data_IF_909912598733
#
_entry.id   IF_909912598733
#
_cell.length_a   1.000
_cell.length_b   1.000
_cell.length_c   1.000
_cell.angle_alpha   90.00
_cell.angle_beta   90.00
_cell.angle_gamma   90.00
#
_symmetry.space_group_name_H-M   'P 1'
#
loop_
_entity.id
_entity.type
_entity.pdbx_description
1 polymer ?
#
# COMPACT_ATOMS: atom_id res chain seq x y z
N UNK A 1 8.61 -12.73 -9.57
CA UNK A 1 7.38 -13.44 -9.24
C UNK A 1 7.68 -14.94 -9.67
N UNK A 2 7.91 -15.93 -8.63
CA UNK A 2 8.00 -17.66 -8.78
C UNK A 2 6.85 -18.20 -9.78
N UNK A 3 6.76 -18.81 -10.60
CA UNK A 3 5.89 -18.90 -11.67
C UNK A 3 5.55 -20.49 -10.50
N UNK A 4 3.60 -20.42 -10.98
CA UNK A 4 3.02 -21.66 -10.59
C UNK A 4 3.82 -22.93 -10.61
N UNK A 5 3.71 -23.73 -9.73
CA UNK A 5 4.32 -25.11 -10.32
C UNK A 5 3.34 -26.18 -11.39
N UNK A 6 2.55 -25.94 -11.14
CA UNK A 6 1.20 -26.52 -12.07
C UNK A 6 1.22 -25.84 -13.41
N UNK A 7 1.92 -24.75 -12.97
CA UNK A 7 1.84 -23.60 -14.83
C UNK A 7 2.96 -23.81 -15.44
N UNK A 8 3.82 -24.33 -14.48
CA UNK A 8 4.99 -24.82 -15.02
C UNK A 8 5.47 -25.63 -15.40
N UNK A 9 4.54 -26.73 -14.79
CA UNK A 9 4.53 -28.09 -15.79
C UNK A 9 4.31 -27.81 -16.65
N UNK A 10 3.05 -26.79 -17.35
CA UNK A 10 2.27 -27.08 -18.37
C UNK A 10 3.04 -26.20 -19.59
N UNK A 11 3.82 -25.23 -18.78
CA UNK A 11 4.85 -24.36 -20.01
C UNK A 11 5.78 -25.50 -20.49
N UNK A 12 5.92 -26.37 -21.41
CA UNK A 12 6.79 -27.30 -22.20
C UNK A 12 7.60 -26.01 -22.78
N UNK A 13 7.61 -25.17 -23.21
CA UNK A 13 8.55 -24.53 -23.96
C UNK A 13 9.04 -23.06 -22.75
N UNK A 14 8.96 -23.02 -21.60
CA UNK A 14 9.01 -22.25 -21.10
C UNK A 14 9.15 -21.03 -21.30
N UNK A 15 8.25 -20.07 -22.23
CA UNK A 15 8.14 -18.84 -22.87
C UNK A 15 7.43 -18.26 -21.97
N UNK A 16 6.01 -18.87 -20.77
CA UNK A 16 5.52 -18.20 -19.75
C UNK A 16 4.25 -17.56 -20.12
N UNK A 17 3.83 -18.48 -21.69
CA UNK A 17 2.49 -18.75 -21.85
C UNK A 17 2.45 -19.93 -21.95
N UNK A 18 0.69 -20.48 -21.75
CA UNK A 18 0.59 -21.79 -22.02
C UNK A 18 0.03 -21.41 -23.10
N UNK A 19 -0.16 -21.79 -24.64
CA UNK A 19 -0.28 -22.37 -25.66
C UNK A 19 -2.16 -23.36 -25.74
N UNK A 20 -2.54 -22.83 -26.74
CA UNK A 20 -3.42 -24.33 -27.07
C UNK A 20 -3.24 -25.42 -27.00
N UNK A 21 -2.25 -25.90 -27.70
CA UNK A 21 -1.57 -27.90 -27.48
C UNK A 21 -0.83 -27.70 -26.08
N UNK A 22 -0.66 -27.05 -25.21
CA UNK A 22 0.02 -26.92 -24.05
C UNK A 22 -1.27 -26.96 -23.18
N UNK A 23 -2.80 -26.63 -23.21
CA UNK A 23 -3.85 -26.23 -22.42
C UNK A 23 -4.47 -27.99 -22.78
N UNK A 24 -4.41 -28.40 -24.19
CA UNK A 24 -5.17 -29.54 -24.79
C UNK A 24 -3.82 -30.84 -23.84
N UNK A 25 -2.43 -30.67 -23.91
CA UNK A 25 -1.74 -31.83 -23.16
C UNK A 25 -2.06 -31.58 -21.58
N UNK A 26 -3.02 -30.71 -20.93
CA UNK A 26 -3.09 -30.75 -19.47
C UNK A 26 -3.10 -32.05 -18.62
N UNK A 27 -4.65 -32.96 -19.00
CA UNK A 27 -4.46 -33.77 -18.64
C UNK A 27 -3.40 -34.93 -18.33
N UNK A 28 -2.73 -34.92 -19.24
CA UNK A 28 -1.80 -35.96 -19.45
C UNK A 28 -0.17 -35.33 -18.88
N UNK A 29 -0.16 -34.19 -18.89
CA UNK A 29 0.65 -33.57 -17.76
C UNK A 29 0.59 -33.15 -17.01
N UNK A 30 -0.35 -32.96 -16.23
CA UNK A 30 -1.00 -32.98 -14.74
C UNK A 30 -0.84 -34.50 -14.01
N UNK A 31 -1.32 -35.44 -14.55
CA UNK A 31 -0.87 -36.71 -14.11
C UNK A 31 0.19 -37.11 -13.69
N UNK A 32 1.65 -36.18 -14.08
CA UNK A 32 2.86 -36.50 -13.73
C UNK A 32 3.47 -36.21 -12.80
N UNK A 33 2.24 -35.11 -12.02
CA UNK A 33 2.88 -34.58 -11.37
C UNK A 33 2.41 -35.66 -9.58
N UNK A 34 1.47 -36.20 -9.61
CA UNK A 34 0.90 -37.24 -8.80
C UNK A 34 2.25 -38.14 -8.30
N UNK A 35 2.61 -38.37 -7.30
CA UNK A 35 3.98 -38.73 -7.21
C UNK A 35 4.00 -40.09 -5.80
N UNK A 36 2.76 -40.46 -5.91
CA UNK A 36 2.66 -41.35 -4.77
C UNK A 36 1.63 -42.94 -5.75
N UNK A 37 1.07 -42.55 -7.07
CA UNK A 37 0.44 -43.20 -7.96
C UNK A 37 -0.84 -43.37 -7.43
N UNK A 38 -1.87 -42.51 -6.53
CA UNK A 38 -2.79 -43.29 -5.80
C UNK A 38 -4.16 -42.77 -6.69
N UNK A 39 -3.40 -41.73 -7.89
CA UNK A 39 -4.35 -41.37 -9.06
C UNK A 39 -5.18 -39.74 -8.48
N UNK A 40 -4.64 -39.41 -7.66
CA UNK A 40 -5.01 -37.94 -7.20
C UNK A 40 -3.84 -36.99 -7.13
N UNK A 41 -4.12 -35.55 -7.19
CA UNK A 41 -2.99 -34.61 -7.14
C UNK A 41 -3.82 -34.11 -5.74
N UNK A 42 -2.94 -33.80 -4.69
CA UNK A 42 -2.69 -33.26 -3.35
C UNK A 42 -1.95 -31.96 -3.68
N UNK A 43 -2.12 -31.47 -2.50
CA UNK A 43 -1.25 -29.90 -2.46
C UNK A 43 -0.20 -30.46 -2.28
N UNK A 44 0.59 -31.33 -1.52
CA UNK A 44 1.83 -31.54 -1.58
C UNK A 44 2.32 -31.77 -2.78
N UNK A 45 1.82 -32.19 -3.44
CA UNK A 45 2.26 -32.98 -4.89
C UNK A 45 2.16 -31.65 -5.96
N UNK A 46 1.25 -30.60 -5.84
CA UNK A 46 1.15 -29.78 -6.74
C UNK A 46 1.76 -27.99 -6.36
N UNK A 47 2.15 -28.19 -5.00
CA UNK A 47 3.54 -27.14 -4.43
C UNK A 47 5.21 -27.56 -4.83
N UNK A 48 5.78 -26.76 -5.17
CA UNK A 48 7.15 -26.95 -5.03
C UNK A 48 8.07 -26.58 -3.60
N UNK A 49 8.24 -27.25 -3.00
CA UNK A 49 9.21 -27.16 -1.69
C UNK A 49 9.15 -25.80 -1.20
N UNK A 50 8.65 -25.27 -0.63
CA UNK A 50 8.58 -24.07 0.37
C UNK A 50 9.33 -23.91 1.48
N UNK A 51 10.81 -24.50 1.25
CA UNK A 51 12.11 -24.28 1.62
C UNK A 51 11.63 -25.25 3.53
N UNK A 52 12.04 -25.95 3.56
CA UNK A 52 12.60 -26.85 4.38
C UNK A 52 14.05 -27.29 4.31
N UNK A 53 14.83 -26.60 4.02
CA UNK A 53 16.27 -26.56 4.08
C UNK A 53 16.37 -26.54 5.83
N UNK A 54 16.63 -27.72 6.46
CA UNK A 54 17.77 -28.13 7.21
C UNK A 54 17.20 -28.60 9.06
N UNK A 55 17.12 -29.49 9.03
CA UNK A 55 17.83 -30.13 10.35
C UNK A 55 18.16 -31.81 10.38
N UNK A 56 19.62 -32.19 10.03
CA UNK A 56 20.00 -32.92 9.80
C UNK A 56 20.17 -33.76 11.39
N UNK A 57 19.99 -35.38 10.55
CA UNK A 57 19.85 -36.26 12.50
C UNK A 57 20.98 -35.43 13.45
N UNK A 58 19.54 -35.59 14.33
CA UNK A 58 20.53 -35.77 16.02
C UNK A 58 20.36 -37.30 16.87
N UNK A 59 21.01 -38.08 16.50
CA UNK A 59 21.50 -39.34 17.18
C UNK A 59 20.92 -38.94 18.82
N UNK A 60 20.36 -40.28 18.95
CA UNK A 60 19.80 -40.68 20.37
C UNK A 60 20.85 -40.12 21.90
N UNK A 61 19.95 -39.39 22.63
CA UNK A 61 20.71 -39.39 24.10
C UNK A 61 19.71 -39.31 25.16
N UNK A 62 19.60 -40.50 26.03
CA UNK A 62 18.00 -40.68 27.30
C UNK A 62 18.61 -38.98 28.13
N UNK A 63 17.53 -38.54 29.10
CA UNK A 63 17.59 -37.91 30.13
C UNK A 63 16.12 -37.34 30.38
N UNK A 64 15.80 -38.31 31.44
CA UNK A 64 14.80 -37.78 32.82
C UNK A 64 13.85 -36.99 32.40
N UNK A 65 12.84 -37.53 33.29
CA UNK A 65 11.90 -37.33 33.86
C UNK A 65 11.38 -36.24 34.59
N UNK A 66 10.29 -35.03 34.63
CA UNK A 66 9.79 -34.60 35.98
C UNK A 66 9.07 -33.16 35.81
N UNK A 67 8.14 -33.39 36.73
CA UNK A 67 6.48 -33.11 36.14
C UNK A 67 5.96 -32.28 36.37
N UNK A 68 5.03 -31.74 35.43
CA UNK A 68 3.73 -30.98 35.17
C UNK A 68 3.37 -29.73 35.83
N UNK A 69 2.80 -29.06 35.26
CA UNK A 69 1.62 -28.12 35.57
C UNK A 69 0.93 -27.31 34.25
N UNK A 70 -0.12 -27.29 34.65
CA UNK A 70 -1.33 -26.28 33.47
C UNK A 70 -1.51 -26.77 31.90
N UNK A 71 -3.01 -27.20 31.97
CA UNK A 71 -3.49 -27.15 31.12
C UNK A 71 -4.38 -25.68 30.57
N UNK A 72 -4.44 -25.04 29.46
CA UNK A 72 -4.61 -23.84 29.19
C UNK A 72 -4.82 -23.99 27.64
N UNK A 73 -6.47 -24.82 27.52
CA UNK A 73 -7.12 -24.79 26.15
C UNK A 73 -7.32 -22.91 25.64
N UNK A 74 -6.49 -22.89 24.10
CA UNK A 74 -6.57 -21.61 23.65
C UNK A 74 -6.43 -22.00 22.28
N UNK A 75 -7.00 -22.21 21.59
CA UNK A 75 -7.26 -21.78 20.22
C UNK A 75 -5.77 -22.17 19.61
N UNK A 76 -6.37 -23.06 18.65
CA UNK A 76 -5.94 -23.45 17.40
C UNK A 76 -6.22 -22.91 16.14
N UNK A 77 -5.86 -21.76 16.02
CA UNK A 77 -6.71 -20.82 15.23
C UNK A 77 -6.14 -19.84 14.35
N UNK A 78 -5.31 -20.31 13.53
CA UNK A 78 -4.42 -20.06 12.68
C UNK A 78 -4.23 -21.07 11.10
N UNK A 79 -5.72 -21.29 10.70
CA UNK A 79 -5.28 -22.21 9.65
C UNK A 79 -4.47 -21.34 8.39
N UNK A 80 -3.22 -21.57 8.25
CA UNK A 80 -2.99 -21.06 6.88
C UNK A 80 -3.57 -21.15 5.62
N UNK A 81 -3.53 -20.25 4.73
CA UNK A 81 -4.34 -20.32 3.34
C UNK A 81 -3.50 -21.34 2.88
N UNK A 82 -3.88 -22.53 2.22
CA UNK A 82 -3.23 -23.41 1.30
C UNK A 82 -2.67 -22.74 0.21
N UNK A 83 -1.83 -23.59 -0.79
CA UNK A 83 -1.25 -22.56 -1.49
C UNK A 83 -2.39 -23.04 -2.89
N UNK A 84 -2.87 -24.25 -2.87
CA UNK A 84 -3.75 -24.58 -4.22
C UNK A 84 -5.24 -23.88 -3.97
N UNK A 85 -5.19 -23.18 -2.85
CA UNK A 85 -6.50 -22.08 -2.71
C UNK A 85 -5.97 -20.64 -2.82
N UNK A 86 -4.81 -20.61 -3.33
CA UNK A 86 -3.72 -19.05 -3.60
C UNK A 86 -4.29 -18.66 -5.11
N UNK A 87 -3.79 -20.07 -6.06
CA UNK A 87 -3.64 -19.92 -7.19
C UNK A 87 -5.02 -19.87 -7.83
N UNK A 88 -5.43 -19.34 -9.09
CA UNK A 88 -6.14 -19.44 -10.18
C UNK A 88 -6.47 -20.92 -11.49
N UNK A 89 -5.14 -21.22 -11.21
CA UNK A 89 -4.90 -22.18 -12.07
C UNK A 89 -5.76 -23.53 -11.12
N UNK A 90 -4.70 -23.73 -9.57
CA UNK A 90 -5.60 -24.62 -8.90
C UNK A 90 -6.75 -24.91 -8.54
N UNK A 91 -7.31 -23.55 -8.45
CA UNK A 91 -8.93 -23.74 -8.39
C UNK A 91 -9.47 -24.07 -9.23
N UNK A 92 -9.26 -23.83 -10.93
CA UNK A 92 -9.96 -23.85 -11.68
C UNK A 92 -10.13 -25.57 -11.89
N UNK A 93 -9.17 -26.29 -11.67
CA UNK A 93 -8.93 -27.63 -11.65
C UNK A 93 -9.61 -28.45 -10.67
N UNK A 94 -9.62 -27.88 -9.53
CA UNK A 94 -10.26 -27.88 -7.98
C UNK A 94 -11.88 -27.82 -8.23
N UNK A 95 -12.65 -28.31 -9.15
CA UNK A 95 -13.99 -28.43 -9.19
C UNK A 95 -14.77 -28.69 -8.42
N UNK A 96 -15.00 -29.12 -7.66
CA UNK A 96 -15.81 -29.76 -6.26
C UNK A 96 -15.17 -28.82 -4.82
N UNK A 97 -14.19 -28.58 -5.13
CA UNK A 97 -13.46 -27.80 -3.59
C UNK A 97 -13.05 -28.64 -2.92
N UNK A 98 -12.25 -29.73 -2.97
CA UNK A 98 -12.10 -30.86 -2.16
C UNK A 98 -10.76 -30.85 -1.47
N UNK A 99 -10.02 -29.85 -2.26
CA UNK A 99 -8.81 -30.13 -2.55
C UNK A 99 -7.80 -31.34 -2.80
N UNK A 100 -8.09 -31.79 -3.46
CA UNK A 100 -7.65 -32.85 -4.00
C UNK A 100 -8.09 -33.15 -5.82
N UNK A 101 -7.36 -33.13 -6.53
CA UNK A 101 -8.06 -33.32 -7.88
C UNK A 101 -7.78 -34.59 -8.64
N UNK A 102 -8.62 -34.61 -8.92
CA UNK A 102 -9.51 -36.30 -8.90
C UNK A 102 -9.43 -36.84 -10.41
N UNK A 103 -9.58 -38.10 -10.85
CA UNK A 103 -9.36 -38.56 -11.76
C UNK A 103 -10.08 -37.89 -12.92
N UNK A 104 -11.47 -37.83 -12.86
CA UNK A 104 -12.53 -36.77 -13.32
C UNK A 104 -12.53 -35.15 -13.80
N UNK A 105 -11.67 -34.71 -12.51
CA UNK A 105 -10.89 -33.50 -12.86
C UNK A 105 -10.10 -33.05 -13.70
N UNK A 106 -9.21 -34.33 -13.24
CA UNK A 106 -7.78 -34.34 -14.30
C UNK A 106 -7.86 -34.47 -15.84
N UNK A 107 -9.15 -35.45 -16.48
CA UNK A 107 -9.70 -35.34 -17.44
C UNK A 107 -10.56 -34.33 -18.16
N UNK A 108 -11.39 -33.09 -17.19
CA UNK A 108 -11.37 -32.10 -17.21
C UNK A 108 -10.80 -30.34 -17.36
N UNK A 109 -9.40 -31.34 -17.21
CA UNK A 109 -8.35 -29.50 -16.86
C UNK A 109 -8.21 -29.19 -18.09
N UNK A 110 -7.96 -29.37 -19.22
CA UNK A 110 -8.33 -28.17 -20.21
C UNK A 110 -9.44 -27.64 -20.58
N UNK A 111 -10.59 -27.79 -20.12
CA UNK A 111 -11.69 -27.01 -20.17
C UNK A 111 -11.66 -26.16 -18.66
N UNK A 112 -11.40 -26.46 -17.98
CA UNK A 112 -11.34 -26.18 -16.72
C UNK A 112 -9.95 -24.78 -16.56
N UNK A 113 -8.98 -25.08 -17.00
CA UNK A 113 -8.01 -24.04 -17.49
C UNK A 113 -8.98 -23.08 -18.63
N UNK A 114 -9.30 -23.24 -19.61
CA UNK A 114 -9.72 -22.35 -20.86
C UNK A 114 -10.77 -21.67 -20.30
N UNK A 115 -11.30 -21.85 -18.87
CA UNK A 115 -12.11 -20.84 -18.10
C UNK A 115 -11.55 -19.52 -17.62
N UNK A 116 -9.92 -19.76 -17.84
CA UNK A 116 -9.37 -18.77 -17.07
C UNK A 116 -9.09 -17.42 -18.53
N UNK A 117 -8.90 -18.05 -19.96
CA UNK A 117 -9.02 -17.32 -20.98
C UNK A 117 -9.88 -16.61 -21.55
N UNK A 118 -9.38 -15.06 -20.88
CA UNK A 118 -10.44 -13.76 -20.99
C UNK A 118 -10.95 -13.21 -21.54
N UNK A 119 -10.07 -13.66 -22.90
CA UNK A 119 -9.55 -12.85 -24.06
C UNK A 119 -10.31 -13.84 -25.37
N UNK A 120 -10.53 -14.72 -25.00
CA UNK A 120 -10.47 -15.75 -25.28
C UNK A 120 -9.99 -16.02 -27.45
N UNK A 121 -8.65 -15.83 -26.80
CA UNK A 121 -7.89 -16.22 -27.80
C UNK A 121 -7.02 -17.48 -27.98
N UNK A 122 -7.60 -18.54 -26.88
CA UNK A 122 -7.05 -19.77 -27.04
C UNK A 122 -5.48 -19.86 -26.25
N UNK A 123 -5.26 -19.23 -25.64
CA UNK A 123 -3.88 -19.23 -24.73
C UNK A 123 -4.42 -18.61 -23.50
N UNK A 124 -3.42 -19.01 -22.53
CA UNK A 124 -2.96 -18.34 -21.05
C UNK A 124 -2.02 -17.87 -21.08
N UNK A 125 -2.32 -15.97 -20.74
CA UNK A 125 -1.29 -15.62 -20.11
C UNK A 125 -1.05 -15.11 -19.00
N UNK A 126 0.22 -15.03 -18.54
CA UNK A 126 0.45 -14.72 -16.89
C UNK A 126 -0.60 -13.69 -16.37
N UNK A 127 -0.88 -12.64 -16.94
CA UNK A 127 -2.16 -11.93 -15.95
C UNK A 127 -3.98 -12.45 -16.05
N UNK A 128 -3.95 -13.70 -16.71
CA UNK A 128 -5.15 -14.30 -16.80
C UNK A 128 -5.18 -15.40 -15.70
N UNK A 129 -3.67 -16.09 -15.32
CA UNK A 129 -3.19 -17.58 -14.90
C UNK A 129 -2.82 -16.51 -13.33
N UNK A 130 -2.33 -15.57 -13.23
CA UNK A 130 -1.72 -15.09 -11.75
C UNK A 130 -3.47 -15.19 -11.41
N UNK A 131 -2.54 -15.07 -9.85
CA UNK A 131 -3.52 -15.04 -8.62
C UNK A 131 -4.53 -13.68 -8.30
N UNK A 132 -5.21 -13.78 -8.86
CA UNK A 132 -6.49 -12.33 -9.04
C UNK A 132 -7.19 -12.64 -7.56
N UNK A 133 -6.36 -11.90 -6.89
CA UNK A 133 -7.06 -11.39 -5.25
C UNK A 133 -7.96 -10.71 -5.44
N UNK A 134 -8.93 -11.01 -5.93
CA UNK A 134 -10.46 -10.69 -5.56
C UNK A 134 -11.38 -10.68 -4.49
N UNK A 135 -11.34 -9.21 -4.21
CA UNK A 135 -12.10 -8.97 -3.10
C UNK A 135 -11.68 -9.47 -2.08
N UNK A 136 -10.12 -8.63 -1.29
CA UNK A 136 -9.77 -7.71 0.07
C UNK A 136 -9.25 -6.56 -0.34
N UNK A 137 -9.48 -6.04 0.44
CA UNK A 137 -9.02 -4.65 1.11
C UNK A 137 -7.41 -4.99 1.39
N UNK A 138 -6.79 -3.70 0.78
CA UNK A 138 -5.24 -4.05 0.95
C UNK A 138 -4.56 -4.74 1.99
N UNK A 139 -3.61 -5.49 1.57
CA UNK A 139 -3.40 -6.64 2.63
C UNK A 139 -1.84 -6.02 3.39
N UNK A 140 -2.73 -4.45 3.91
CA UNK A 140 -2.10 -3.43 4.33
C UNK A 140 -2.61 -3.27 5.79
N UNK A 141 -1.58 -2.72 7.07
CA UNK A 141 -2.61 -2.37 8.14
C UNK A 141 -2.85 -0.96 8.15
N UNK A 142 -3.58 -0.30 9.19
CA UNK A 142 -4.04 0.70 8.86
C UNK A 142 -2.63 1.67 9.50
N UNK A 143 -2.94 3.17 9.14
CA UNK A 143 -1.59 3.72 9.33
C UNK A 143 -2.28 4.91 10.17
N UNK A 144 -1.37 6.53 10.28
CA UNK A 144 -2.11 7.12 10.67
C UNK A 144 -2.36 8.57 9.96
N UNK A 145 -1.76 8.46 8.66
CA UNK A 145 -2.84 9.23 7.38
C UNK A 145 -3.93 9.24 7.62
N UNK A 146 -5.21 10.03 7.48
CA UNK A 146 -6.67 9.98 6.97
C UNK A 146 -6.51 10.44 5.96
N UNK A 147 -7.88 9.97 5.96
CA UNK A 147 -8.62 9.05 4.25
C UNK A 147 -9.03 10.71 3.35
N UNK A 148 -8.88 10.96 2.42
CA UNK A 148 -9.17 11.93 1.65
C UNK A 148 -10.57 11.54 0.85
N UNK A 149 -11.53 11.97 0.25
CA UNK A 149 -12.60 11.79 -0.97
C UNK A 149 -12.29 12.48 -2.07
N UNK A 150 -12.38 11.77 -3.17
CA UNK A 150 -11.70 12.22 -4.69
C UNK A 150 -12.69 11.83 -5.96
N UNK A 151 -12.96 12.29 -6.79
CA UNK A 151 -13.32 11.93 -7.81
C UNK A 151 -13.04 11.80 -8.79
N UNK A 152 -12.83 11.06 -9.69
CA UNK A 152 -11.93 10.69 -11.21
C UNK A 152 -12.91 9.93 -12.01
N UNK A 153 -13.22 10.58 -13.44
CA UNK A 153 -13.84 10.42 -14.48
C UNK A 153 -15.34 9.25 -13.49
N UNK A 154 -15.21 10.65 -12.84
CA UNK A 154 -17.38 10.43 -12.35
C UNK A 154 -17.43 8.76 -11.19
N UNK A 155 -15.90 8.28 -10.72
CA UNK A 155 -16.28 7.38 -9.80
C UNK A 155 -15.25 7.94 -8.90
N UNK A 156 -16.24 8.02 -7.56
CA UNK A 156 -16.19 8.84 -6.18
C UNK A 156 -15.14 7.91 -5.40
N UNK A 157 -13.91 8.03 -4.84
CA UNK A 157 -13.35 7.31 -4.34
C UNK A 157 -12.74 7.27 -3.18
N UNK A 158 -12.63 7.07 -1.80
CA UNK A 158 -11.38 7.17 -0.94
C UNK A 158 -10.14 6.98 -1.06
N UNK A 159 -9.11 7.53 -0.33
CA UNK A 159 -7.55 7.52 -0.99
C UNK A 159 -7.25 7.76 0.26
N UNK A 160 -6.11 6.41 0.79
CA UNK A 160 -5.58 6.74 2.09
C UNK A 160 -4.07 5.76 1.77
N UNK A 161 -3.56 6.76 2.68
CA UNK A 161 -2.11 5.74 2.46
C UNK A 161 -1.57 5.26 4.06
N UNK A 162 -1.63 3.91 3.65
CA UNK A 162 -1.75 2.74 4.95
C UNK A 162 -0.16 2.45 4.87
N UNK A 163 0.17 1.35 6.17
CA UNK A 163 0.98 0.86 6.38
C UNK A 163 2.13 0.85 5.61
N UNK A 164 1.71 0.29 3.97
CA UNK A 164 2.60 0.10 3.07
C UNK A 164 2.28 -0.16 2.07
N UNK A 165 1.38 1.07 1.73
CA UNK A 165 0.43 1.63 0.12
C UNK A 165 0.08 2.44 -0.09
N UNK A 166 -0.53 3.13 -0.92
CA UNK A 166 -1.53 4.38 -0.92
C UNK A 166 -2.28 3.81 -1.93
N UNK A 167 -3.77 3.82 -1.74
CA UNK A 167 -4.87 3.28 -2.59
C UNK A 167 -5.69 4.00 -2.61
N UNK A 168 -6.83 3.85 -3.39
CA UNK A 168 -8.02 4.32 -3.86
C UNK A 168 -9.13 3.06 -3.42
N UNK A 169 -10.15 3.30 -2.91
CA UNK A 169 -11.19 2.62 -2.90
C UNK A 169 -12.36 2.99 -2.99
N UNK A 170 -13.27 2.17 -4.05
CA UNK A 170 -14.31 2.66 -4.20
C UNK A 170 -15.34 3.43 -3.23
N UNK A 171 -15.65 4.39 -3.65
CA UNK A 171 -16.54 4.64 -2.21
C UNK A 171 -18.54 4.30 -2.26
N UNK A 172 -18.49 3.44 -3.16
CA UNK A 172 -19.66 2.88 -3.37
C UNK A 172 -19.89 1.24 -2.18
N UNK A 173 -18.91 0.95 -2.23
CA UNK A 173 -19.29 -0.35 -2.31
C UNK A 173 -17.84 -1.20 -1.64
N UNK A 174 -16.28 -0.36 -1.11
CA UNK A 174 -15.61 -0.38 -0.69
C UNK A 174 -14.17 -1.42 -1.42
N UNK A 175 -14.54 -1.85 -2.86
CA UNK A 175 -13.73 -2.57 -3.45
C UNK A 175 -12.59 -1.14 -3.77
N UNK A 176 -11.31 -2.23 -3.62
CA UNK A 176 -9.91 -1.93 -4.13
C UNK A 176 -9.86 -1.29 -5.43
N UNK A 177 -9.67 0.29 -5.60
CA UNK A 177 -9.24 0.28 -7.53
C UNK A 177 -7.78 0.56 -7.66
N UNK A 178 -6.98 1.13 -7.17
CA UNK A 178 -6.21 1.21 -7.72
C UNK A 178 -4.81 1.16 -6.20
N UNK A 179 -3.53 0.85 -6.76
CA UNK A 179 -2.41 0.29 -5.45
C UNK A 179 -0.88 1.24 -5.92
N UNK A 180 -0.47 1.81 -4.95
CA UNK A 180 0.55 2.97 -5.22
C UNK A 180 1.56 2.55 -4.28
N UNK A 181 2.50 1.49 -4.14
CA UNK A 181 3.32 1.25 -2.68
C UNK A 181 4.56 2.33 -2.43
N UNK A 182 5.65 3.04 -3.20
CA UNK A 182 6.62 3.68 -3.37
C UNK A 182 6.34 4.71 -1.95
N UNK A 183 5.26 5.60 -2.39
CA UNK A 183 4.82 6.29 -1.27
C UNK A 183 4.77 5.98 0.75
N UNK A 184 4.57 5.14 0.87
CA UNK A 184 4.42 4.06 1.86
C UNK A 184 5.64 3.88 2.65
N UNK A 185 6.37 4.13 3.55
CA UNK A 185 7.97 4.19 3.69
C UNK A 185 7.67 2.61 5.21
N UNK A 186 9.16 2.38 4.70
CA UNK A 186 9.76 0.69 5.24
C UNK A 186 9.03 0.79 6.71
N UNK A 187 9.24 1.84 7.85
CA UNK A 187 8.83 2.24 9.26
C UNK A 187 7.24 1.89 9.29
N UNK A 188 6.54 1.71 8.51
CA UNK A 188 4.80 1.75 8.68
C UNK A 188 4.11 2.97 9.16
N UNK A 189 5.44 4.17 9.04
CA UNK A 189 4.83 5.14 9.82
C UNK A 189 4.46 5.89 8.85
N UNK A 190 3.10 6.54 8.69
CA UNK A 190 2.84 7.05 7.21
C UNK A 190 1.95 7.80 7.74
N UNK A 191 2.27 9.29 8.18
CA UNK A 191 1.29 10.17 8.76
C UNK A 191 0.77 11.29 7.69
N UNK A 192 1.18 11.44 7.13
CA UNK A 192 1.02 12.39 5.51
C UNK A 192 -0.43 11.95 5.30
N UNK A 193 -1.33 13.10 5.14
CA UNK A 193 -2.90 12.49 4.65
C UNK A 193 -2.21 13.50 3.05
N UNK A 194 -2.71 12.32 2.09
CA UNK A 194 -2.86 12.39 0.75
C UNK A 194 -2.85 13.64 0.17
N UNK A 195 -2.68 13.94 -1.20
CA UNK A 195 -3.33 14.96 -1.89
C UNK A 195 -3.41 14.67 -2.86
N UNK A 196 -5.02 15.31 -3.40
CA UNK A 196 -5.32 15.62 -4.92
C UNK A 196 -5.32 16.63 -5.87
N UNK A 197 -5.01 16.99 -6.73
CA UNK A 197 -5.07 18.35 -6.98
C UNK A 197 -4.69 18.05 -8.72
N UNK A 198 -5.56 18.74 -9.96
CA UNK A 198 -5.17 18.38 -10.82
C UNK A 198 -5.09 17.36 -11.46
N UNK A 199 -5.64 16.11 -11.18
CA UNK A 199 -5.75 15.15 -11.76
C UNK A 199 -4.50 13.95 -11.18
N UNK A 200 -3.71 14.50 -10.30
CA UNK A 200 -2.76 13.63 -9.54
C UNK A 200 -3.24 13.71 -8.12
N UNK A 201 -2.54 12.47 -7.62
CA UNK A 201 -2.57 12.36 -6.27
C UNK A 201 -0.94 12.30 -5.98
N UNK A 202 -1.04 12.79 -4.87
CA UNK A 202 0.42 12.96 -4.39
C UNK A 202 0.54 12.30 -2.96
N UNK A 203 1.26 11.16 -2.28
CA UNK A 203 1.47 10.95 -1.12
C UNK A 203 3.40 10.70 -0.69
N UNK A 204 3.45 11.41 0.94
CA UNK A 204 4.61 11.37 0.87
C UNK A 204 4.88 10.75 2.79
N UNK A 205 6.16 10.30 2.93
CA UNK A 205 6.13 9.65 3.81
C UNK A 205 7.70 10.63 4.63
N UNK A 206 7.68 10.30 5.65
CA UNK A 206 9.46 10.71 6.39
C UNK A 206 10.37 9.64 6.05
N UNK A 207 11.18 9.39 7.07
CA UNK A 207 12.22 7.90 7.80
C UNK A 207 12.88 7.67 6.31
N UNK A 208 13.33 8.60 5.25
CA UNK A 208 14.46 8.48 4.43
C UNK A 208 13.48 8.24 2.83
N UNK A 209 12.09 8.38 3.22
CA UNK A 209 11.52 7.56 2.12
C UNK A 209 11.48 8.86 0.76
N UNK A 210 10.81 9.91 1.12
CA UNK A 210 10.26 11.08 0.48
C UNK A 210 8.70 10.36 -0.40
N UNK A 211 8.61 11.10 -1.31
CA UNK A 211 7.02 11.50 -1.91
C UNK A 211 6.99 10.87 -3.51
N UNK A 212 5.75 10.38 -3.94
CA UNK A 212 5.28 10.56 -5.21
C UNK A 212 4.35 10.93 -5.68
N UNK A 213 3.97 11.04 -6.77
CA UNK A 213 2.22 11.85 -7.29
C UNK A 213 1.99 10.69 -8.21
N UNK A 214 0.64 9.70 -8.43
CA UNK A 214 0.72 9.09 -9.79
C UNK A 214 -0.91 9.80 -10.12
N UNK A 215 -0.85 9.61 -11.71
CA UNK A 215 -1.93 10.03 -12.35
C UNK A 215 -3.04 8.61 -12.48
N UNK A 216 -4.07 9.01 -12.07
CA UNK A 216 -5.28 7.88 -12.00
C UNK A 216 -5.76 8.01 -13.50
N UNK A 217 -6.29 6.32 -14.38
CA UNK A 217 -6.40 6.72 -15.74
C UNK A 217 -7.62 5.63 -15.24
N UNK A 218 -9.04 5.63 -15.46
CA UNK A 218 -10.04 4.74 -15.56
C UNK A 218 -9.78 3.58 -16.28
N UNK A 219 -10.02 2.35 -15.91
CA UNK A 219 -9.67 1.45 -17.33
C UNK A 219 -10.88 0.50 -17.44
N UNK A 220 -11.03 -0.18 -18.33
CA UNK A 220 -12.56 -0.58 -19.57
C UNK A 220 -12.98 -1.68 -18.07
N UNK A 221 -12.41 -2.39 -17.36
CA UNK A 221 -13.07 -2.96 -16.30
C UNK A 221 -13.63 -2.36 -15.09
N UNK A 222 -13.78 -0.73 -15.12
CA UNK A 222 -13.84 -0.15 -13.70
C UNK A 222 -12.81 -0.12 -12.39
N UNK A 223 -11.47 -0.46 -12.65
CA UNK A 223 -10.49 -0.51 -11.54
C UNK A 223 -9.58 0.77 -12.60
N UNK A 224 -8.97 1.31 -12.22
CA UNK A 224 -8.02 2.09 -12.36
C UNK A 224 -6.25 2.03 -12.60
N UNK A 225 -5.43 2.53 -13.19
CA UNK A 225 -4.07 2.15 -13.48
C UNK A 225 -3.87 3.58 -12.55
N UNK A 226 -2.89 3.54 -12.02
CA UNK A 226 -1.69 4.45 -10.94
C UNK A 226 -0.23 4.58 -11.48
N UNK A 227 -0.63 5.53 -12.35
CA UNK A 227 0.93 5.80 -13.24
C UNK A 227 1.39 6.92 -12.57
N UNK A 228 2.69 6.24 -11.89
CA UNK A 228 3.86 7.12 -11.19
C UNK A 228 4.24 8.46 -12.41
N UNK A 229 4.25 9.64 -12.07
CA UNK A 229 4.14 10.94 -12.45
C UNK A 229 5.46 11.24 -12.04
N UNK A 230 6.24 11.38 -10.87
CA UNK A 230 7.28 11.41 -10.57
C UNK A 230 6.97 10.83 -8.95
N UNK A 231 9.08 10.75 -8.65
CA UNK A 231 8.98 10.03 -7.04
C UNK A 231 9.79 11.43 -6.83
N UNK A 232 10.16 11.84 -5.53
CA UNK A 232 10.98 12.66 -5.37
C UNK A 232 10.94 12.24 -3.90
N UNK A 233 12.81 12.41 -3.76
CA UNK A 233 13.33 12.51 -1.82
C UNK A 233 13.13 13.82 -1.16
N UNK A 234 12.96 14.48 -1.75
CA UNK A 234 12.55 16.28 -1.88
C UNK A 234 11.62 16.54 -0.51
N UNK A 235 10.51 15.46 -0.23
CA UNK A 235 9.76 15.83 0.47
C UNK A 235 9.31 14.80 1.26
N UNK A 236 9.96 14.66 2.50
CA UNK A 236 9.84 13.55 3.38
C UNK A 236 8.98 14.18 4.31
N UNK A 237 7.94 13.64 4.39
CA UNK A 237 6.87 14.76 5.43
C UNK A 237 6.51 13.49 6.50
N UNK A 238 6.71 14.26 8.08
CA UNK A 238 6.98 13.53 9.04
C UNK A 238 5.62 13.95 9.76
N UNK A 239 5.10 14.73 9.71
CA UNK A 239 4.18 15.17 10.75
C UNK A 239 2.50 15.89 10.29
N UNK A 240 2.49 15.51 8.53
CA UNK A 240 1.64 16.07 7.88
C UNK A 240 1.59 17.40 7.55
N UNK A 241 0.35 17.87 7.09
CA UNK A 241 0.27 19.14 6.66
C UNK A 241 1.55 19.60 5.23
N UNK A 242 0.71 19.07 3.91
CA UNK A 242 1.16 19.30 2.60
C UNK A 242 0.25 19.60 2.51
N UNK A 243 0.74 20.98 1.56
CA UNK A 243 -0.43 21.63 0.74
C UNK A 243 -0.30 22.06 -0.73
N UNK A 244 -1.08 22.02 -1.72
CA UNK A 244 -0.77 22.73 -3.03
C UNK A 244 -2.18 23.55 -3.07
N UNK A 245 -1.00 24.47 -3.51
CA UNK A 245 -1.47 26.22 -4.19
C UNK A 245 -0.81 26.93 -5.40
N UNK A 246 -1.19 27.05 -6.17
CA UNK A 246 -0.74 27.50 -7.75
C UNK A 246 0.52 26.61 -7.98
N UNK A 247 -0.07 25.62 -8.27
CA UNK A 247 1.52 24.90 -8.70
C UNK A 247 2.04 24.28 -7.98
N UNK A 248 2.57 24.94 -6.45
CA UNK A 248 3.25 24.55 -5.86
C UNK A 248 3.14 23.45 -4.88
N UNK A 249 3.82 22.67 -4.15
CA UNK A 249 3.71 21.89 -3.06
C UNK A 249 4.51 22.81 -1.91
N UNK A 250 3.70 22.79 -1.01
CA UNK A 250 4.32 23.20 0.14
C UNK A 250 4.35 21.84 1.15
N UNK A 251 5.81 21.94 2.04
CA UNK A 251 5.45 21.14 3.33
C UNK A 251 7.02 20.90 3.87
N UNK A 252 6.20 20.89 5.65
CA UNK A 252 7.60 20.34 5.98
C UNK A 252 8.78 19.13 5.68
N UNK A 253 9.92 19.19 4.98
CA UNK A 253 10.29 18.22 4.82
C UNK A 253 11.20 17.78 5.68
N UNK A 254 11.53 16.67 6.06
CA UNK A 254 12.48 16.50 7.14
C UNK A 254 12.10 15.00 7.56
N UNK A 255 12.79 14.83 9.47
CA UNK A 255 12.60 13.49 9.88
C UNK A 255 12.49 13.81 11.41
N UNK A 256 13.24 13.00 11.92
CA UNK A 256 13.77 12.94 13.65
C UNK A 256 14.76 14.22 13.67
N UNK A 257 15.45 13.97 12.92
CA UNK A 257 16.67 14.78 12.71
C UNK A 257 16.31 16.23 12.47
N UNK A 258 15.34 16.78 12.76
CA UNK A 258 14.87 18.02 12.12
C UNK A 258 14.14 18.13 10.67
N UNK A 259 14.25 19.78 9.93
CA UNK A 259 14.06 19.65 8.72
C UNK A 259 13.88 21.09 8.14
N UNK A 260 13.17 21.12 7.30
CA UNK A 260 12.71 22.77 6.92
C UNK A 260 11.24 22.75 5.76
N UNK A 261 11.11 24.37 5.84
CA UNK A 261 10.26 23.83 4.58
C UNK A 261 10.53 24.13 3.51
N UNK A 262 9.81 23.48 2.53
CA UNK A 262 10.14 22.72 0.90
C UNK A 262 8.87 23.77 0.49
N UNK A 263 8.98 24.25 -1.10
CA UNK A 263 8.17 24.43 -2.20
C UNK A 263 9.01 23.34 -3.24
N UNK A 264 7.52 22.93 -2.98
CA UNK A 264 8.22 21.94 -4.99
C UNK A 264 6.80 22.69 -6.03
N UNK A 265 7.78 22.10 -7.29
CA UNK A 265 6.83 22.27 -8.15
C UNK A 265 5.59 20.93 -8.07
N UNK A 266 4.65 21.04 -7.81
CA UNK A 266 3.65 20.20 -8.31
C UNK A 266 3.26 18.93 -9.20
N UNK A 267 3.58 19.27 -10.18
CA UNK A 267 3.74 18.69 -11.86
C UNK A 267 4.86 17.58 -11.93
N UNK A 268 5.60 18.12 -11.60
CA UNK A 268 6.98 17.73 -11.52
C UNK A 268 7.61 17.20 -10.50
N UNK A 269 7.33 17.68 -9.06
CA UNK A 269 8.54 17.39 -8.15
C UNK A 269 9.57 18.10 -7.65
N UNK A 270 9.98 18.66 -8.82
CA UNK A 270 11.36 19.75 -8.58
C UNK A 270 11.08 20.50 -7.44
N UNK A 271 12.41 20.65 -7.00
CA UNK A 271 12.58 21.61 -5.74
C UNK A 271 12.72 23.11 -6.52
N UNK A 272 11.32 24.26 -5.89
CA UNK A 272 11.99 25.71 -6.39
C UNK A 272 12.69 26.57 -5.18
N UNK A 273 12.27 26.06 -4.23
CA UNK A 273 13.05 26.61 -3.24
C UNK A 273 12.58 26.07 -1.50
N UNK A 274 14.01 25.90 -0.15
CA UNK A 274 14.02 25.33 0.82
C UNK A 274 14.49 26.56 1.72
N UNK A 275 13.81 26.86 2.95
CA UNK A 275 14.00 27.35 3.75
C UNK A 275 14.03 27.10 5.13
N UNK A 276 15.11 27.38 6.09
CA UNK A 276 15.52 26.59 7.21
C UNK A 276 14.78 27.54 8.53
N UNK A 277 14.51 29.08 8.26
CA UNK A 277 14.19 29.76 9.25
C UNK A 277 12.39 28.83 9.01
N UNK A 278 12.05 28.17 8.65
CA UNK A 278 11.12 28.14 8.85
C UNK A 278 11.30 26.21 9.00
N UNK A 279 11.47 25.70 10.38
CA UNK A 279 12.05 24.43 10.58
C UNK A 279 10.57 23.04 10.39
N UNK A 280 10.79 21.90 10.50
CA UNK A 280 9.59 21.10 10.32
C UNK A 280 8.69 21.36 11.33
N UNK A 281 7.39 21.10 11.27
CA UNK A 281 5.95 20.87 11.76
C UNK A 281 5.14 21.04 10.62
N UNK A 282 3.57 21.14 10.94
CA UNK A 282 2.22 20.96 10.63
C UNK A 282 1.77 22.26 9.89
N UNK A 283 1.47 22.27 8.43
CA UNK A 283 1.33 23.29 7.65
C UNK A 283 -0.30 23.19 7.82
N UNK A 284 -1.01 24.17 7.79
CA UNK A 284 -2.65 24.50 7.39
C UNK A 284 -2.38 25.78 6.30
N UNK A 285 -3.84 26.12 6.03
CA UNK A 285 -3.86 27.30 4.67
C UNK A 285 -5.22 27.42 4.99
N UNK A 286 -5.33 29.31 5.08
CA UNK A 286 -6.73 29.61 5.42
C UNK A 286 -6.18 30.88 4.78
N UNK A 287 -7.25 31.84 4.47
CA UNK A 287 -7.52 33.51 3.78
C UNK A 287 -5.43 33.44 2.73
N UNK A 288 -5.59 32.75 2.43
CA UNK A 288 -4.63 32.78 1.01
C UNK A 288 -3.08 32.81 1.99
N UNK A 289 -2.56 32.14 3.15
CA UNK A 289 -2.01 31.82 3.66
C UNK A 289 -1.34 30.91 4.28
N UNK A 290 -0.16 30.36 4.29
CA UNK A 290 0.17 28.98 5.01
C UNK A 290 0.50 29.41 6.51
N UNK A 291 -0.30 28.78 7.56
CA UNK A 291 -0.13 28.67 9.00
C UNK A 291 1.13 27.55 9.29
N UNK A 292 2.63 27.79 9.15
CA UNK A 292 3.13 26.66 9.96
C UNK A 292 3.29 26.52 11.41
N UNK A 293 2.92 25.45 12.12
CA UNK A 293 3.09 25.64 13.82
C UNK A 293 4.27 24.69 13.71
N UNK A 294 5.85 24.94 14.05
CA UNK A 294 7.09 24.09 13.96
C UNK A 294 7.09 23.15 15.18
N UNK A 295 7.97 22.86 15.28
CA UNK A 295 7.71 21.36 16.23
C UNK A 295 8.46 22.08 17.46
N UNK A 296 9.39 23.40 17.37
CA UNK A 296 9.38 24.06 18.99
C UNK A 296 8.60 24.52 19.46
N UNK A 297 7.38 24.62 18.34
CA UNK A 297 6.31 25.64 19.00
C UNK A 297 5.80 26.96 18.00
N UNK A 298 6.78 27.42 17.84
CA UNK A 298 6.53 28.78 16.91
C UNK A 298 5.34 28.72 16.33
N UNK A 299 4.54 30.08 15.50
CA UNK A 299 3.68 30.01 14.57
C UNK A 299 4.01 30.99 13.79
N UNK A 300 4.19 29.91 12.62
CA UNK A 300 5.12 31.49 11.27
C UNK A 300 3.98 31.46 10.23
N UNK A 301 3.56 32.59 9.88
CA UNK A 301 2.61 33.38 9.13
C UNK A 301 3.28 33.48 7.80
N UNK A 302 3.06 32.74 6.47
CA UNK A 302 3.84 32.39 5.42
C UNK A 302 3.00 32.86 4.63
N UNK A 303 3.82 33.59 3.45
CA UNK A 303 2.86 34.09 1.76
C UNK A 303 3.38 32.99 1.11
N UNK A 304 2.59 32.36 0.54
CA UNK A 304 3.19 31.03 -0.57
C UNK A 304 3.47 31.90 -1.82
N UNK A 305 4.68 31.62 -1.94
CA UNK A 305 5.66 32.10 -3.43
C UNK A 305 6.04 31.14 -4.04
N UNK A 306 5.87 30.88 -5.76
CA UNK A 306 6.74 30.56 -6.10
C UNK A 306 8.15 29.94 -6.17
N UNK A 307 9.11 31.86 -5.77
CA UNK A 307 10.06 32.44 -6.14
C UNK A 307 10.84 31.96 -4.81
N UNK A 308 10.37 31.94 -3.53
CA UNK A 308 11.26 31.67 -2.19
C UNK A 308 9.99 32.19 -0.97
N UNK A 309 10.60 31.84 0.30
CA UNK A 309 10.13 32.01 1.35
C UNK A 309 9.48 33.48 1.95
N UNK A 310 8.43 33.72 2.42
CA UNK A 310 7.96 35.03 2.57
C UNK A 310 7.62 34.85 4.00
N UNK A 311 8.31 35.25 4.99
CA UNK A 311 7.57 35.53 6.38
C UNK A 311 6.94 36.94 6.04
N UNK A 312 5.68 36.51 6.81
CA UNK A 312 4.61 37.83 7.06
C UNK A 312 4.60 38.06 8.70
N UNK A 313 4.90 36.81 9.11
CA UNK A 313 4.67 36.97 10.81
C UNK A 313 5.24 35.75 11.50
N UNK A 314 5.37 36.03 13.04
CA UNK A 314 5.74 34.55 14.00
C UNK A 314 5.79 35.39 15.42
N UNK A 315 5.05 34.19 15.94
CA UNK A 315 4.93 34.24 17.53
C UNK A 315 5.18 33.11 17.90
N UNK A 316 5.76 32.95 19.31
CA UNK A 316 5.67 31.31 20.43
C UNK A 316 4.46 32.14 21.42
N UNK A 317 3.81 30.44 21.54
CA UNK A 317 2.53 30.75 22.48
C UNK A 317 3.31 30.82 23.80
N UNK A 318 2.87 32.30 24.60
CA UNK A 318 3.65 32.37 26.45
C UNK A 318 3.44 31.07 26.93
N UNK A 319 1.97 30.28 27.43
CA UNK A 319 2.25 29.07 28.47
C UNK A 319 2.41 27.54 27.81
N UNK A 320 3.11 27.53 26.28
CA UNK A 320 3.18 26.53 26.02
C UNK A 320 4.42 25.42 26.79
N UNK A 321 3.64 24.12 26.59
CA UNK A 321 4.80 23.29 27.36
C UNK A 321 6.48 22.87 26.55
N UNK A 322 7.57 22.87 26.96
CA UNK A 322 8.54 22.56 26.22
C UNK A 322 8.81 21.27 25.44
N UNK A 323 7.28 20.43 25.35
CA UNK A 323 7.21 19.17 24.62
C UNK A 323 7.38 19.63 23.23
N UNK A 324 7.44 18.83 22.26
CA UNK A 324 7.24 18.65 20.73
C UNK A 324 5.87 19.07 20.34
N UNK A 325 5.92 20.22 19.69
CA UNK A 325 4.44 20.73 19.17
C UNK A 325 4.28 19.93 17.78
N UNK A 326 3.74 18.93 17.86
CA UNK A 326 3.09 17.47 16.58
C UNK A 326 1.70 18.13 16.37
N UNK A 327 0.74 18.73 17.27
CA UNK A 327 -0.94 19.04 17.01
C UNK A 327 -0.56 20.21 15.34
N UNK A 328 -1.44 19.48 14.63
CA UNK A 328 -1.84 20.87 13.86
C UNK A 328 -2.83 22.10 13.98
N UNK A 329 -2.80 23.00 13.53
CA UNK A 329 -3.11 24.25 13.98
C UNK A 329 -4.24 24.19 13.08
N UNK A 330 -5.33 24.56 13.80
CA UNK A 330 -6.64 24.85 13.01
C UNK A 330 -7.12 26.05 12.99
N UNK A 331 -7.95 26.48 11.83
CA UNK A 331 -8.14 27.67 11.59
C UNK A 331 -9.47 27.57 11.31
N UNK A 332 -10.81 28.31 11.75
CA UNK A 332 -12.09 28.54 11.74
C UNK A 332 -12.42 29.84 12.29
N UNK A 333 -13.61 30.16 11.90
CA UNK A 333 -14.34 30.86 12.50
C UNK A 333 -13.57 32.71 12.83
N UNK A 334 -12.41 33.42 12.17
CA UNK A 334 -11.36 34.15 12.13
C UNK A 334 -10.64 33.72 12.87
N UNK A 335 -10.71 32.73 13.90
CA UNK A 335 -9.71 32.05 15.13
C UNK A 335 -8.64 30.63 14.69
N UNK A 336 -7.72 30.85 15.65
CA UNK A 336 -6.66 30.30 15.07
C UNK A 336 -6.51 29.57 16.23
N UNK A 337 -7.09 28.24 16.55
CA UNK A 337 -6.56 27.23 17.60
C UNK A 337 -5.03 26.41 17.66
N UNK A 338 -4.71 26.14 18.49
CA UNK A 338 -3.21 25.93 18.97
C UNK A 338 -3.51 25.02 20.11
N UNK A 339 -3.89 23.28 19.95
CA UNK A 339 -3.60 22.83 20.88
C UNK A 339 -1.77 22.22 21.77
N UNK A 340 -2.07 22.52 22.59
CA UNK A 340 -0.53 22.24 23.07
C UNK A 340 -0.66 21.34 24.84
N UNK A 341 -0.07 19.80 23.92
CA UNK A 341 -0.64 18.73 25.18
C UNK A 341 -1.69 18.54 25.67
N UNK A 342 -2.27 19.29 27.08
CA UNK A 342 -3.74 20.05 28.11
C UNK A 342 -3.80 20.81 27.61
N UNK A 343 -3.42 21.88 26.90
CA UNK A 343 -3.59 23.28 26.62
C UNK A 343 -4.30 23.63 25.36
N UNK A 344 -5.45 24.24 25.38
CA UNK A 344 -5.61 24.58 24.03
C UNK A 344 -5.57 26.41 23.66
N UNK A 345 -5.07 27.27 22.71
CA UNK A 345 -4.82 28.22 22.77
C UNK A 345 -5.72 28.93 21.37
N UNK A 346 -6.40 30.01 21.73
CA UNK A 346 -6.70 30.75 20.78
C UNK A 346 -6.49 31.75 20.37
N UNK A 347 -6.43 32.34 19.00
CA UNK A 347 -5.84 33.74 19.05
C UNK A 347 -6.95 34.00 17.34
N UNK A 348 -7.29 35.33 18.08
CA UNK A 348 -7.88 36.20 16.94
C UNK A 348 -6.92 36.30 15.67
N UNK A 349 -7.01 35.95 14.62
CA UNK A 349 -7.36 36.18 13.57
C UNK A 349 -8.06 36.72 12.11
N UNK A 350 -9.22 37.07 12.56
CA UNK A 350 -9.87 38.00 11.64
C UNK A 350 -9.59 39.45 11.31
N UNK A 351 -9.71 39.61 9.93
CA UNK A 351 -8.89 41.11 9.56
C UNK A 351 -9.22 42.09 10.37
#
# INVERSE_FOLDING_TARGET
MQMDPVLAALDANSDKEIASDEIAAAPTVLAKLDKNDDGKLTDDEVTADFGNRGEGGRRSSQGERGPGRGQGEGGRGRRGMSAMRIMPADRALDADENREIDAEELKASATALLTLDKNNDGKLTEDEVAPQFGRRGPSSSAAYASAIAIEVDGQRQYVQLLATTLVGINAADGQLLWRYDRAANRNRINCTTPVYHDGLVFAASAYGNGGGAVKLTKQPDGTFQAEEVYFTTKMQNHHGGVIVYDGCLYGANGGNEGGMLACLDFATGEDLWRDRKAEKGSLAFADGRLYLRTEEGEVVLIEPSRDRFIERGRFAQPDRTESPAWTHPVIANGKLYIRDQDTLFCYDVSK
#
